data_IF_794311235400
#
_entry.id   IF_794311235400
#
_cell.length_a   1.000
_cell.length_b   1.000
_cell.length_c   1.000
_cell.angle_alpha   90.00
_cell.angle_beta   90.00
_cell.angle_gamma   90.00
#
_symmetry.space_group_name_H-M   'P 1'
#
loop_
_entity.id
_entity.type
_entity.pdbx_description
1 polymer ?
#
# COMPACT_ATOMS: atom_id res chain seq x y z
N UNK A 1 13.38 13.40 7.59
CA UNK A 1 12.04 13.85 6.49
C UNK A 1 11.83 13.42 5.06
N UNK A 2 13.06 13.37 4.21
CA UNK A 2 13.35 12.33 3.25
C UNK A 2 12.56 11.08 3.22
N UNK A 3 13.79 10.32 3.92
CA UNK A 3 13.14 8.92 3.77
C UNK A 3 12.11 8.00 4.00
N UNK A 4 11.21 9.05 5.39
CA UNK A 4 9.81 8.81 5.36
C UNK A 4 8.89 9.26 4.75
N UNK A 5 8.88 9.90 3.83
CA UNK A 5 8.64 10.25 2.72
C UNK A 5 8.36 9.77 1.82
N UNK A 6 9.98 8.83 0.91
CA UNK A 6 9.80 7.80 -0.08
C UNK A 6 9.79 6.52 0.38
N UNK A 7 9.45 6.07 1.94
CA UNK A 7 8.78 5.05 2.63
C UNK A 7 7.25 5.11 2.18
N UNK A 8 6.39 5.67 2.93
CA UNK A 8 5.27 6.10 2.53
C UNK A 8 4.76 5.90 0.87
N UNK A 9 5.42 6.46 0.12
CA UNK A 9 5.43 6.99 -1.17
C UNK A 9 5.60 5.45 -1.57
N UNK A 10 6.81 4.35 -1.55
CA UNK A 10 6.52 3.20 -1.76
C UNK A 10 5.67 1.87 -1.52
N UNK A 11 5.13 2.58 -0.48
CA UNK A 11 3.73 1.39 0.71
C UNK A 11 2.55 1.60 -0.19
N UNK A 12 2.14 2.89 -0.89
CA UNK A 12 1.17 3.02 -1.64
C UNK A 12 1.09 2.85 -3.19
N UNK A 13 2.66 3.23 -3.96
CA UNK A 13 2.61 2.53 -5.09
C UNK A 13 2.26 1.14 -5.14
N UNK A 14 3.54 0.36 -4.10
CA UNK A 14 3.47 -0.99 -4.40
C UNK A 14 2.34 -1.56 -3.78
N UNK A 15 1.14 -0.83 -3.12
CA UNK A 15 -0.44 -1.76 -2.88
C UNK A 15 -1.29 -1.07 -3.91
N UNK A 16 -1.06 -0.38 -5.04
CA UNK A 16 -1.88 -0.16 -6.14
C UNK A 16 -1.35 -1.05 -7.05
N UNK A 17 -0.16 -1.12 -7.26
CA UNK A 17 0.30 -2.36 -8.30
C UNK A 17 0.14 -3.59 -7.75
N UNK A 18 0.24 -4.08 -6.48
CA UNK A 18 -0.47 -5.47 -6.15
C UNK A 18 -1.93 -5.46 -6.26
N UNK A 19 -2.77 -4.16 -5.93
CA UNK A 19 -4.20 -4.64 -5.82
C UNK A 19 -4.28 -4.66 -7.87
N UNK A 20 -4.05 -4.05 -8.61
CA UNK A 20 -4.35 -4.30 -9.82
C UNK A 20 -3.69 -5.66 -10.31
N UNK A 21 -2.88 -6.00 -10.18
CA UNK A 21 -2.23 -6.97 -9.90
C UNK A 21 -3.32 -8.79 -10.00
N UNK A 22 -3.95 -8.29 -8.75
CA UNK A 22 -4.42 -9.41 -7.88
C UNK A 22 -5.98 -9.32 -8.76
N UNK A 23 -6.10 -7.94 -8.69
CA UNK A 23 -7.69 -8.04 -9.87
C UNK A 23 -7.79 -8.09 -11.58
N UNK A 24 -6.45 -8.26 -11.83
CA UNK A 24 -6.43 -8.46 -13.68
C UNK A 24 -5.39 -9.60 -13.73
N UNK A 25 -4.79 -10.47 -13.36
CA UNK A 25 -4.03 -11.34 -13.54
C UNK A 25 -5.10 -12.60 -13.67
N UNK A 26 -4.77 -13.75 -13.30
CA UNK A 26 -5.23 -14.73 -13.48
C UNK A 26 -4.77 -15.53 -12.20
N UNK A 27 -5.29 -15.79 -11.21
CA UNK A 27 -5.08 -16.18 -9.78
C UNK A 27 -5.62 -17.24 -9.40
N UNK A 28 -5.99 -17.82 -8.71
CA UNK A 28 -6.73 -18.88 -8.24
C UNK A 28 -7.29 -18.12 -7.19
N UNK A 29 -8.67 -18.70 -6.80
CA UNK A 29 -9.48 -17.22 -5.26
C UNK A 29 -9.16 -17.21 -4.31
N UNK A 30 -8.53 -18.05 -3.65
CA UNK A 30 -7.63 -18.00 -2.56
C UNK A 30 -6.67 -16.63 -2.36
N UNK A 31 -5.52 -17.12 -3.56
CA UNK A 31 -4.62 -16.06 -3.57
C UNK A 31 -5.01 -14.62 -4.14
N UNK A 32 -6.05 -15.07 -4.79
CA UNK A 32 -6.23 -13.54 -5.29
C UNK A 32 -6.88 -12.25 -4.23
N UNK A 33 -7.83 -13.37 -3.03
CA UNK A 33 -8.17 -12.63 -2.05
C UNK A 33 -7.33 -12.21 -0.72
N UNK A 34 -6.26 -13.27 -0.71
CA UNK A 34 -5.27 -13.33 0.56
C UNK A 34 -4.39 -11.83 -0.37
N UNK A 35 -3.65 -11.79 -1.64
CA UNK A 35 -3.21 -10.83 -2.44
C UNK A 35 -3.75 -9.14 -2.31
N UNK A 36 -5.05 -9.27 -2.17
CA UNK A 36 -5.92 -8.12 -2.59
C UNK A 36 -6.08 -7.59 -0.73
N UNK A 37 -5.79 -8.51 0.07
CA UNK A 37 -5.91 -7.45 1.58
C UNK A 37 -4.73 -7.77 1.88
N UNK A 38 -3.67 -8.05 1.90
CA UNK A 38 -1.79 -7.84 1.98
C UNK A 38 -1.83 -6.08 0.75
N UNK A 39 -2.32 -5.95 -0.53
CA UNK A 39 -2.27 -4.79 -1.10
C UNK A 39 -2.96 -3.48 -0.20
N UNK A 40 -4.40 -3.98 0.21
CA UNK A 40 -5.31 -2.93 1.21
C UNK A 40 -4.35 -2.49 2.34
N UNK A 41 -4.02 -3.58 3.05
CA UNK A 41 -2.96 -3.51 3.91
C UNK A 41 -1.94 -2.61 3.92
N UNK A 42 -1.12 -2.94 2.94
CA UNK A 42 0.28 -1.59 2.34
C UNK A 42 -0.54 -0.36 2.27
N UNK A 43 -1.38 -0.15 1.28
CA UNK A 43 -2.55 1.18 0.98
C UNK A 43 -2.97 1.68 2.44
N UNK A 44 -3.04 1.12 3.54
CA UNK A 44 -3.63 1.51 4.73
C UNK A 44 -2.90 2.37 5.31
N UNK A 45 -1.24 1.22 5.35
CA UNK A 45 -0.28 1.42 6.55
C UNK A 45 0.35 3.05 5.70
N UNK A 46 0.83 2.74 4.45
CA UNK A 46 0.68 4.00 3.47
C UNK A 46 0.27 5.10 4.08
N UNK A 47 -0.89 5.38 3.97
CA UNK A 47 -1.60 6.22 4.60
C UNK A 47 -1.46 6.92 5.79
N UNK A 48 -1.61 6.01 6.44
CA UNK A 48 -1.41 6.27 7.76
C UNK A 48 -0.08 7.00 8.37
N UNK A 49 0.93 6.64 7.48
CA UNK A 49 2.24 7.03 7.65
C UNK A 49 2.42 8.33 7.07
N UNK A 50 1.83 8.08 5.85
CA UNK A 50 1.87 9.63 5.46
C UNK A 50 1.13 11.03 6.04
N UNK A 51 -0.07 10.32 6.76
CA UNK A 51 -1.21 11.20 7.39
C UNK A 51 0.08 11.59 9.15
N UNK A 52 0.85 10.67 9.73
CA UNK A 52 1.75 11.05 10.54
C UNK A 52 3.00 11.53 10.40
N UNK A 53 3.19 11.91 9.18
CA UNK A 53 4.44 12.13 8.83
C UNK A 53 4.25 14.00 8.79
N UNK A 54 3.18 13.69 7.97
CA UNK A 54 2.55 15.43 7.74
C UNK A 54 2.18 16.18 9.00
N UNK A 55 1.51 15.81 9.83
CA UNK A 55 0.67 16.21 11.16
C UNK A 55 1.79 16.24 12.09
N UNK A 56 2.89 15.71 12.13
CA UNK A 56 3.94 16.16 13.25
C UNK A 56 5.17 16.91 13.03
N UNK A 57 4.54 17.86 12.31
CA UNK A 57 5.25 19.22 11.35
C UNK A 57 4.30 20.50 12.30
N UNK A 58 2.85 20.14 12.39
CA UNK A 58 2.59 21.44 13.25
C UNK A 58 2.51 21.10 14.83
#
# INVERSE_FOLDING_TARGET
MKKTKLLYNLFIGAGVGLTITFMFKEFTLPIKVIGLIISITLLVGGLILNFKANHKKD
#
